data_IF_966596520101
#
_entry.id   IF_966596520101
#
_cell.length_a   1.000
_cell.length_b   1.000
_cell.length_c   1.000
_cell.angle_alpha   90.00
_cell.angle_beta   90.00
_cell.angle_gamma   90.00
#
_symmetry.space_group_name_H-M   'P 1'
#
loop_
_entity.id
_entity.type
_entity.pdbx_description
1 polymer ?
#
# COMPACT_ATOMS: atom_id res chain seq x y z
N UNK A 1 11.82 4.05 -0.23
CA UNK A 1 10.39 3.91 -0.91
C UNK A 1 10.81 2.51 -2.41
N UNK A 2 9.84 1.79 -3.07
CA UNK A 2 10.13 0.53 -3.76
C UNK A 2 9.39 1.00 -5.05
N UNK A 3 9.59 1.07 -5.67
CA UNK A 3 8.70 1.15 -7.44
C UNK A 3 7.88 -0.98 -7.76
N UNK A 4 6.55 -0.70 -7.42
CA UNK A 4 6.33 -1.43 -7.71
C UNK A 4 5.29 -1.65 -9.09
N UNK A 5 4.93 -1.10 -9.80
CA UNK A 5 4.62 -0.50 -10.64
C UNK A 5 5.11 0.97 -11.59
N UNK A 6 4.39 1.78 -12.48
CA UNK A 6 4.51 3.34 -12.69
C UNK A 6 3.69 3.65 -11.87
N UNK A 7 2.60 3.24 -11.74
CA UNK A 7 1.55 3.82 -10.95
C UNK A 7 1.70 3.44 -9.40
N UNK A 8 2.27 2.90 -9.15
CA UNK A 8 1.93 2.23 -7.29
C UNK A 8 4.09 2.12 -6.81
N UNK A 9 4.36 2.98 -5.89
CA UNK A 9 5.32 2.71 -5.06
C UNK A 9 4.54 2.37 -3.64
N UNK A 10 5.11 1.64 -2.76
CA UNK A 10 5.53 1.52 -1.32
C UNK A 10 6.53 1.51 -0.73
N UNK A 11 6.12 1.47 0.68
CA UNK A 11 7.46 1.95 1.54
C UNK A 11 6.61 1.83 3.20
N UNK A 12 7.41 1.65 3.77
CA UNK A 12 7.46 1.82 5.16
C UNK A 12 7.08 2.82 6.10
N UNK A 13 6.67 3.20 6.88
CA UNK A 13 6.36 4.31 7.73
C UNK A 13 7.08 5.76 6.97
N UNK A 14 6.30 6.27 6.17
CA UNK A 14 6.97 8.08 5.39
C UNK A 14 7.22 9.05 6.75
N UNK A 15 8.62 9.59 6.42
CA UNK A 15 8.60 10.89 6.96
C UNK A 15 7.98 11.79 6.64
N UNK A 16 7.80 12.90 7.25
CA UNK A 16 7.51 13.93 6.34
C UNK A 16 8.49 14.69 5.45
N UNK A 17 9.54 14.17 5.10
CA UNK A 17 10.44 14.51 4.26
C UNK A 17 10.14 13.86 3.37
N UNK A 18 10.13 12.07 3.45
CA UNK A 18 9.51 11.41 2.46
C UNK A 18 8.51 11.78 1.69
N UNK A 19 7.25 12.36 2.59
CA UNK A 19 6.10 12.61 2.24
C UNK A 19 6.64 14.26 0.66
N UNK A 20 7.25 15.09 1.35
CA UNK A 20 7.73 16.20 0.28
C UNK A 20 8.49 15.47 -0.66
N UNK A 21 9.13 14.33 -0.70
CA UNK A 21 10.11 13.95 -1.94
C UNK A 21 8.74 13.21 -2.86
N UNK A 22 8.37 12.88 -2.73
CA UNK A 22 7.06 11.67 -2.64
C UNK A 22 6.51 12.89 -3.76
N UNK A 23 6.15 13.84 -3.40
CA UNK A 23 4.92 14.86 -3.91
C UNK A 23 5.95 15.45 -5.20
N UNK A 24 7.11 15.91 -4.63
CA UNK A 24 7.92 16.30 -5.94
C UNK A 24 8.30 15.30 -7.15
N UNK A 25 8.08 14.19 -6.81
CA UNK A 25 8.25 12.69 -7.48
C UNK A 25 7.14 12.77 -8.36
N UNK A 26 5.47 13.42 -7.93
CA UNK A 26 4.32 13.68 -8.77
C UNK A 26 3.81 12.46 -8.01
N UNK A 27 3.96 11.87 -6.64
CA UNK A 27 2.64 11.31 -6.13
C UNK A 27 1.87 11.96 -6.06
N UNK A 28 0.37 11.69 -6.12
CA UNK A 28 -1.26 12.79 -5.75
C UNK A 28 -1.57 11.79 -4.81
N UNK A 29 -1.41 10.48 -4.40
CA UNK A 29 -2.45 10.03 -3.14
C UNK A 29 -1.61 9.29 -2.58
N UNK A 30 -1.30 9.33 -0.99
CA UNK A 30 -1.10 8.35 0.06
C UNK A 30 -2.67 7.40 0.56
N UNK A 31 -1.67 6.44 0.48
CA UNK A 31 -2.59 5.10 0.98
C UNK A 31 -2.19 4.65 2.29
N UNK A 32 -2.74 4.90 3.14
CA UNK A 32 -2.27 4.42 4.77
C UNK A 32 -2.52 2.56 5.27
N UNK A 33 -2.08 1.97 5.45
CA UNK A 33 -2.40 0.53 5.73
C UNK A 33 -1.88 -0.10 7.00
N UNK A 34 -1.59 1.21 8.21
CA UNK A 34 -1.24 1.10 8.85
C UNK A 34 -2.44 1.37 10.13
N UNK A 35 -2.57 0.60 10.93
CA UNK A 35 -4.07 0.38 11.84
C UNK A 35 -2.96 1.99 12.54
N UNK A 36 -4.00 2.43 13.51
CA UNK A 36 -3.41 3.58 14.31
C UNK A 36 -2.88 3.47 15.45
N UNK A 37 -1.88 3.94 16.60
CA UNK A 37 -1.33 3.27 17.70
C UNK A 37 -0.58 1.72 18.02
N UNK A 38 -0.31 1.26 16.48
CA UNK A 38 0.63 0.34 16.41
C UNK A 38 1.70 0.25 16.69
N UNK A 39 2.24 1.57 17.18
CA UNK A 39 3.32 2.02 17.97
C UNK A 39 3.80 3.50 18.87
N UNK A 40 4.23 3.80 19.94
CA UNK A 40 3.73 5.06 20.70
C UNK A 40 4.95 6.24 19.52
N UNK A 41 5.94 5.77 18.20
CA UNK A 41 6.43 6.64 17.74
C UNK A 41 5.88 6.98 16.34
N UNK A 42 4.68 6.19 16.54
CA UNK A 42 4.23 6.01 15.08
C UNK A 42 3.40 7.65 14.69
N UNK A 43 3.90 8.55 13.73
CA UNK A 43 3.03 9.76 13.41
C UNK A 43 1.35 9.96 13.31
N UNK A 44 0.32 10.56 13.85
CA UNK A 44 -0.85 10.66 14.07
C UNK A 44 -1.33 10.63 12.60
N UNK A 45 -2.60 9.71 12.52
CA UNK A 45 -2.96 9.85 10.94
C UNK A 45 -3.70 10.94 10.82
N UNK A 46 -4.32 11.67 11.43
CA UNK A 46 -4.56 13.43 11.41
C UNK A 46 -3.92 14.07 10.78
N UNK A 47 -2.18 14.26 11.12
CA UNK A 47 -1.02 15.19 11.43
C UNK A 47 -0.61 14.63 9.79
N UNK A 48 -0.61 13.55 9.79
CA UNK A 48 0.14 12.97 8.24
C UNK A 48 -1.34 13.39 6.97
N UNK A 49 -2.22 12.94 7.34
CA UNK A 49 -3.05 13.39 6.49
C UNK A 49 -3.12 15.13 6.03
N UNK A 50 -3.16 15.87 7.31
CA UNK A 50 -2.89 17.22 6.88
C UNK A 50 -1.83 17.74 5.99
N UNK A 51 -0.49 16.92 6.04
CA UNK A 51 0.60 17.05 5.78
C UNK A 51 0.48 16.61 4.28
N UNK A 52 -0.18 15.74 3.98
CA UNK A 52 -0.55 15.27 2.68
C UNK A 52 -0.69 15.99 1.90
N UNK A 53 -2.31 16.49 2.55
CA UNK A 53 -2.91 17.73 1.88
C UNK A 53 -1.97 18.93 1.59
N UNK A 54 -1.66 19.40 2.13
CA UNK A 54 -0.40 20.65 2.14
C UNK A 54 0.46 20.48 1.14
N UNK A 55 1.08 19.42 0.67
CA UNK A 55 1.58 18.61 0.24
C UNK A 55 0.78 18.83 -2.11
N UNK A 56 -0.07 18.95 -1.70
CA UNK A 56 -1.44 18.59 -2.70
C UNK A 56 -0.97 17.06 -2.73
N UNK A 57 -1.61 16.09 -2.12
CA UNK A 57 -2.08 14.92 -1.97
C UNK A 57 -2.69 14.33 -1.61
N UNK A 58 -3.69 13.63 -2.03
CA UNK A 58 -4.98 13.05 -1.18
C UNK A 58 -4.42 12.04 -0.17
N UNK A 59 -5.19 11.61 0.77
CA UNK A 59 -4.77 10.71 1.79
C UNK A 59 -6.01 9.79 2.15
N UNK A 60 -5.63 8.18 2.18
CA UNK A 60 -7.11 7.38 2.22
C UNK A 60 -6.26 6.49 2.85
N UNK A 61 -7.55 6.33 3.61
CA UNK A 61 -7.09 5.29 4.67
C UNK A 61 -7.79 3.84 4.61
N UNK A 62 -6.94 3.00 4.90
CA UNK A 62 -7.20 1.25 4.22
C UNK A 62 -6.41 0.43 5.58
N UNK A 63 -6.71 0.43 6.74
CA UNK A 63 -5.75 -0.05 7.65
C UNK A 63 -6.19 -1.71 7.88
N UNK A 64 -5.29 -2.75 7.99
CA UNK A 64 -4.98 -3.83 7.94
C UNK A 64 -4.05 -4.31 8.81
N UNK A 65 -4.19 -5.60 9.55
CA UNK A 65 -3.19 -6.35 10.54
C UNK A 65 -3.11 -7.41 9.55
N UNK A 66 -1.24 -7.10 10.05
CA UNK A 66 -0.55 -8.38 9.26
C UNK A 66 -1.27 -9.89 9.38
N UNK A 67 -1.59 -10.75 8.70
CA UNK A 67 -2.00 -11.68 8.32
C UNK A 67 -3.78 -11.52 8.41
N UNK A 68 -4.18 -11.05 8.83
CA UNK A 68 -5.98 -10.96 8.99
C UNK A 68 -6.09 -9.83 7.52
N UNK A 69 -5.95 -9.81 6.46
CA UNK A 69 -6.66 -9.47 5.38
C UNK A 69 -7.84 -9.87 4.66
N UNK A 70 -9.00 -9.34 4.83
CA UNK A 70 -10.37 -9.02 4.14
C UNK A 70 -10.86 -8.98 2.70
N UNK A 71 -11.38 -9.31 2.09
CA UNK A 71 -11.71 -9.28 0.55
C UNK A 71 -12.19 -7.53 0.80
N UNK A 72 -12.99 -7.26 1.72
CA UNK A 72 -12.97 -5.54 1.65
C UNK A 72 -12.15 -5.07 2.18
N UNK A 73 -10.99 -5.28 2.66
CA UNK A 73 -9.74 -4.62 2.75
C UNK A 73 -8.81 -4.46 1.07
N UNK A 74 -8.86 -5.39 0.77
CA UNK A 74 -8.39 -5.60 -0.76
C UNK A 74 -9.07 -4.61 -1.61
N UNK A 75 -10.46 -4.67 -1.70
CA UNK A 75 -11.46 -4.17 -2.96
C UNK A 75 -11.36 -2.69 -2.52
N UNK A 76 -11.20 -2.04 -0.86
CA UNK A 76 -11.10 -0.97 -0.25
C UNK A 76 -9.68 -0.45 -0.91
N UNK A 77 -8.65 -0.87 -0.81
CA UNK A 77 -7.25 -0.49 -1.52
C UNK A 77 -7.51 -0.67 -2.93
N UNK A 78 -7.90 -1.51 -3.56
CA UNK A 78 -7.91 -1.28 -5.25
C UNK A 78 -9.00 -0.24 -5.34
N UNK A 79 -10.12 0.32 -4.87
CA UNK A 79 -10.65 1.23 -5.08
C UNK A 79 -9.97 2.51 -4.94
N UNK A 80 -9.21 2.77 -3.83
CA UNK A 80 -8.11 3.73 -3.27
C UNK A 80 -7.01 4.26 -4.31
N UNK A 81 -6.89 2.89 -5.08
CA UNK A 81 -5.62 2.94 -5.88
C UNK A 81 -6.14 3.41 -7.41
N UNK A 82 -7.47 2.84 -8.10
CA UNK A 82 -7.48 3.31 -9.29
C UNK A 82 -8.29 4.76 -9.11
N UNK A 83 -9.00 5.10 -8.08
CA UNK A 83 -9.32 6.31 -8.12
C UNK A 83 -7.99 7.58 -8.24
N UNK A 84 -7.30 6.89 -8.21
CA UNK A 84 -5.98 7.80 -7.41
C UNK A 84 -6.08 8.51 -9.14
N UNK A 85 -5.80 10.11 -8.83
CA UNK A 85 -5.63 10.82 -10.66
C UNK A 85 -4.13 11.25 -10.54
N UNK A 86 -3.26 10.35 -10.77
CA UNK A 86 -1.41 9.96 -10.64
C UNK A 86 -1.22 8.97 -10.13
N UNK A 87 0.47 9.04 -9.89
CA UNK A 87 0.92 7.99 -9.07
C UNK A 87 0.63 7.83 -7.54
N UNK A 88 0.56 6.70 -6.95
CA UNK A 88 0.62 6.37 -5.44
C UNK A 88 1.20 5.68 -4.44
N UNK A 89 1.48 6.67 -3.67
CA UNK A 89 2.59 5.95 -2.48
C UNK A 89 1.60 5.72 -1.47
N UNK A 90 1.49 3.74 -1.28
CA UNK A 90 1.10 3.15 -0.05
C UNK A 90 2.05 2.86 1.15
N UNK A 91 1.93 2.65 1.86
CA UNK A 91 2.98 2.38 3.58
C UNK A 91 1.93 2.00 4.07
N UNK A 92 2.58 1.22 5.01
CA UNK A 92 2.41 0.54 5.99
C UNK A 92 3.53 0.54 7.43
N UNK A 93 4.04 -0.53 8.24
CA UNK A 93 5.68 -0.15 8.77
C UNK A 93 6.42 -0.24 8.31
N UNK A 94 6.49 -1.59 7.27
CA UNK A 94 7.36 -1.97 6.41
C UNK A 94 6.79 -1.96 5.35
N UNK A 95 5.84 -1.60 4.68
CA UNK A 95 5.48 -1.50 3.25
C UNK A 95 4.61 -3.20 2.74
N UNK A 96 4.93 -4.27 3.85
CA UNK A 96 4.46 -5.63 3.13
C UNK A 96 3.12 -5.74 3.01
N UNK A 97 2.47 -4.67 3.87
CA UNK A 97 1.02 -4.95 4.01
C UNK A 97 -0.27 -4.62 2.77
N UNK A 98 0.65 -3.31 1.98
CA UNK A 98 0.67 -2.43 1.00
C UNK A 98 0.92 -3.39 -0.33
N UNK A 99 2.27 -3.94 -0.29
CA UNK A 99 2.35 -5.13 -1.59
C UNK A 99 1.81 -5.88 -1.51
N UNK A 100 1.15 -6.46 -0.40
CA UNK A 100 0.33 -8.09 -0.11
C UNK A 100 -1.24 -7.29 -0.65
N UNK A 101 -1.89 -6.65 -0.45
CA UNK A 101 -3.48 -5.88 -0.54
C UNK A 101 -3.35 -6.33 -2.20
N UNK A 102 -1.95 -5.16 -2.87
CA UNK A 102 -2.56 -4.93 -4.07
C UNK A 102 -1.95 -6.29 -4.98
N UNK A 103 -0.89 -6.89 -4.45
CA UNK A 103 -0.96 -8.27 -5.31
C UNK A 103 -2.23 -9.38 -5.08
N UNK A 104 -2.77 -9.38 -4.01
CA UNK A 104 -4.43 -9.78 -4.01
C UNK A 104 -4.97 -9.90 -5.16
N UNK A 105 -5.48 -8.23 -5.10
CA UNK A 105 -6.40 -7.36 -6.01
C UNK A 105 -5.71 -7.56 -7.29
N UNK A 106 -4.60 -7.58 -7.65
CA UNK A 106 -4.37 -7.56 -9.40
C UNK A 106 -4.61 -9.14 -9.19
N UNK A 107 -4.25 -10.39 -8.69
CA UNK A 107 -4.60 -11.75 -9.29
C UNK A 107 -6.19 -12.18 -9.33
N UNK A 108 -6.69 -11.45 -7.99
CA UNK A 108 -8.78 -11.48 -8.44
C UNK A 108 -9.20 -10.94 -9.49
N UNK A 109 -8.35 -9.87 -9.89
CA UNK A 109 -8.95 -8.85 -11.20
C UNK A 109 -8.43 -9.59 -12.60
N UNK A 110 -7.50 -10.46 -12.44
CA UNK A 110 -6.55 -11.43 -13.58
C UNK A 110 -6.18 -10.65 -14.45
N UNK A 111 -5.36 -9.66 -13.89
CA UNK A 111 -3.94 -8.50 -14.19
C UNK A 111 -2.70 -9.02 -14.07
N UNK A 112 -2.86 -10.04 -13.02
CA UNK A 112 -1.67 -10.62 -12.61
C UNK A 112 -1.47 -12.27 -12.30
N UNK A 113 -1.02 -13.06 -12.83
CA UNK A 113 -0.82 -14.49 -12.43
C UNK A 113 -0.56 -15.24 -10.78
N UNK A 114 -1.35 -16.02 -10.05
CA UNK A 114 -0.81 -16.62 -9.24
C UNK A 114 0.48 -16.73 -8.98
N UNK A 115 1.25 -17.13 -9.95
CA UNK A 115 2.27 -17.84 -10.23
C UNK A 115 3.23 -16.68 -10.08
N UNK A 116 2.83 -15.60 -10.32
CA UNK A 116 3.90 -14.46 -10.69
C UNK A 116 4.30 -13.58 -9.00
N UNK A 117 3.71 -14.41 -8.03
CA UNK A 117 3.68 -13.42 -7.20
C UNK A 117 5.12 -13.81 -6.47
N UNK A 118 5.75 -14.77 -6.57
CA UNK A 118 6.72 -14.94 -6.37
C UNK A 118 8.29 -14.68 -6.56
N UNK A 119 7.92 -14.31 -7.88
CA UNK A 119 8.78 -13.28 -8.52
C UNK A 119 8.67 -11.73 -8.17
N UNK A 120 7.43 -11.52 -8.11
CA UNK A 120 7.36 -10.22 -7.40
C UNK A 120 7.80 -10.00 -6.27
N UNK A 121 7.74 -10.65 -5.26
CA UNK A 121 8.56 -10.77 -4.18
C UNK A 121 9.94 -10.73 -3.45
N UNK A 122 10.74 -11.39 -4.43
CA UNK A 122 11.79 -11.30 -5.08
C UNK A 122 12.24 -9.96 -5.58
N UNK A 123 11.96 -9.69 -6.34
CA UNK A 123 12.05 -8.56 -6.87
C UNK A 123 12.19 -7.36 -6.29
N UNK A 124 10.99 -7.71 -4.54
CA UNK A 124 11.13 -6.42 -4.36
C UNK A 124 11.28 -6.69 -2.53
N UNK A 125 12.43 -7.75 -2.65
CA UNK A 125 13.02 -8.48 -1.51
C UNK A 125 11.57 -8.73 -0.09
N UNK A 126 10.67 -9.14 -0.45
CA UNK A 126 9.40 -8.77 0.39
C UNK A 126 8.55 -10.65 0.41
N UNK A 127 8.78 -10.84 1.11
CA UNK A 127 7.77 -11.88 1.64
C UNK A 127 6.73 -11.67 1.52
N UNK A 128 5.91 -12.66 0.04
CA UNK A 128 4.33 -13.19 -0.43
C UNK A 128 3.53 -14.22 -0.01
N UNK A 129 4.23 -14.94 0.83
CA UNK A 129 3.83 -16.08 1.13
C UNK A 129 2.23 -16.35 1.00
N UNK A 130 2.21 -14.98 2.42
CA UNK A 130 0.69 -15.08 3.15
C UNK A 130 -0.42 -14.42 1.90
N UNK A 131 -0.10 -13.88 1.05
CA UNK A 131 -0.59 -13.54 -0.22
C UNK A 131 -1.06 -14.87 -1.34
N UNK A 132 -0.45 -15.70 -1.53
CA UNK A 132 -0.54 -16.63 -1.96
C UNK A 132 -1.44 -17.78 -1.72
N UNK A 133 -1.09 -17.85 0.03
CA UNK A 133 -2.29 -18.85 0.90
C UNK A 133 -3.74 -18.18 0.86
N UNK A 134 -3.55 -16.67 1.27
CA UNK A 134 -5.07 -15.92 1.43
C UNK A 134 -5.50 -16.44 0.18
N UNK A 135 -5.07 -15.81 -1.04
CA UNK A 135 -5.49 -16.48 -2.94
C UNK A 135 -6.03 -17.83 -2.74
N UNK A 136 -5.46 -18.98 -2.31
CA UNK A 136 -5.62 -20.11 -2.36
C UNK A 136 -6.98 -20.63 -1.48
N UNK A 137 -7.51 -19.94 -0.64
CA UNK A 137 -8.65 -19.86 0.46
C UNK A 137 -9.72 -18.79 0.38
N UNK A 138 -9.56 -18.07 -0.97
CA UNK A 138 -10.80 -16.87 -1.20
C UNK A 138 -10.89 -17.08 -1.90
N UNK A 139 -10.32 -17.34 -3.76
CA UNK A 139 -10.08 -17.19 -4.52
C UNK A 139 -11.03 -18.52 -5.72
#
# INVERSE_FOLDING_TARGET
>A
MKQVTDKLWISGQPTDADLAVAAQAGIRRIINNRPENEEPTQPGMAEAAALAGQLGMDFVNVPVTPGRYTLEAVRAFQKAFAEAQGPVLAHCKGGTRSLTLWAIGEVLDGRMKLTDIDALGERLGTNLAGAKDWLRTNS
#
